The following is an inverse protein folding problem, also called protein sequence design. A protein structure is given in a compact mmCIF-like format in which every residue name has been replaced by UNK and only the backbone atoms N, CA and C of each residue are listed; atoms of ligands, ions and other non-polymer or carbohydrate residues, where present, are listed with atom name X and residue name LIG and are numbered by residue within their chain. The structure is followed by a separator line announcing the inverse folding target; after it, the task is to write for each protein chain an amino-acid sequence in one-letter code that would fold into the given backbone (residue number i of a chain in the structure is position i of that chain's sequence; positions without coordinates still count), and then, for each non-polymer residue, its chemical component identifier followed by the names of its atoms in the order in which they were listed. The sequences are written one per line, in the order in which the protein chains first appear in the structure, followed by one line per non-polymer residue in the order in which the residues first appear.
data_IF_686724474444
#
_entry.id   IF_686724474444
#
_cell.length_a   1.000
_cell.length_b   1.000
_cell.length_c   1.000
_cell.angle_alpha   90.00
_cell.angle_beta   90.00
_cell.angle_gamma   90.00
#
_symmetry.space_group_name_H-M   'P 1'
#
loop_
_entity.id
_entity.type
_entity.pdbx_description
1 polymer ?
#
# COMPACT_ATOMS: atom_id res chain seq x y z
N UNK A 1 -7.70 -14.98 7.16
CA UNK A 1 -8.88 -14.60 6.90
C UNK A 1 -8.20 -13.53 5.61
N UNK A 2 -8.02 -14.19 4.20
CA UNK A 2 -7.32 -13.57 2.93
C UNK A 2 -8.41 -12.34 2.43
N UNK A 3 -7.73 -11.47 2.23
CA UNK A 3 -7.91 -10.18 1.85
C UNK A 3 -8.53 -10.49 0.31
N UNK A 4 -9.79 -9.77 0.11
CA UNK A 4 -10.38 -10.00 -1.00
C UNK A 4 -10.34 -8.98 -2.12
N UNK A 5 -10.18 -9.27 -3.38
CA UNK A 5 -10.47 -8.03 -4.32
C UNK A 5 -10.86 -6.61 -4.01
N UNK A 6 -12.09 -7.22 -3.49
CA UNK A 6 -13.41 -6.03 -3.44
C UNK A 6 -12.42 -4.96 -1.87
N UNK A 7 -11.89 -6.01 -0.70
CA UNK A 7 -11.01 -5.23 0.33
C UNK A 7 -10.25 -4.22 -0.10
N UNK A 8 -9.13 -4.80 -0.64
CA UNK A 8 -8.15 -3.92 -1.73
C UNK A 8 -8.75 -2.77 -2.34
N UNK A 9 -9.77 -3.03 -3.08
CA UNK A 9 -10.32 -1.76 -4.28
C UNK A 9 -10.71 -0.76 -3.48
N UNK A 10 -11.70 -1.29 -2.03
CA UNK A 10 -12.14 -0.63 -1.12
C UNK A 10 -11.18 0.45 -0.25
N UNK A 11 -9.76 -0.49 0.46
CA UNK A 11 -8.85 0.37 0.85
C UNK A 11 -8.01 1.12 0.42
N UNK A 12 -7.73 1.26 -1.43
CA UNK A 12 -7.29 1.70 -2.32
C UNK A 12 -7.64 3.37 -2.31
N UNK A 13 -9.24 3.27 -2.23
CA UNK A 13 -10.62 4.27 -2.71
C UNK A 13 -10.18 4.69 -1.40
N UNK A 14 -10.25 4.41 -0.36
CA UNK A 14 -10.31 5.19 1.05
C UNK A 14 -8.68 6.19 1.55
N UNK A 15 -7.94 5.63 0.49
CA UNK A 15 -6.39 6.53 0.61
C UNK A 15 -6.34 7.78 0.26
N UNK A 16 -5.65 8.83 0.90
CA UNK A 16 -5.85 10.40 0.74
C UNK A 16 -4.45 9.99 -0.26
N UNK A 17 -5.63 10.92 -1.42
CA UNK A 17 -4.44 11.69 -2.32
C UNK A 17 -3.37 12.44 -2.33
N UNK A 18 -1.96 12.60 -2.61
CA UNK A 18 -1.34 14.24 -2.37
C UNK A 18 -0.55 13.72 -1.29
N UNK A 19 -0.53 12.57 -0.66
CA UNK A 19 0.51 12.50 0.15
C UNK A 19 1.73 11.62 0.12
N UNK A 20 2.59 12.77 0.70
CA UNK A 20 4.24 11.90 0.45
C UNK A 20 4.15 10.67 0.04
N UNK A 21 4.91 9.92 -0.62
CA UNK A 21 5.57 8.38 -0.84
C UNK A 21 6.01 7.96 0.40
N UNK A 22 6.23 6.74 0.56
CA UNK A 22 6.98 5.66 1.28
C UNK A 22 8.44 6.26 0.77
N UNK A 23 9.51 4.92 1.32
CA UNK A 23 10.80 4.97 0.71
C UNK A 23 11.01 4.63 -0.67
N UNK A 24 9.63 3.93 -1.12
CA UNK A 24 9.51 2.99 -2.54
C UNK A 24 9.14 4.53 -3.24
N UNK A 25 8.48 5.76 -3.04
CA UNK A 25 8.83 6.47 -4.02
C UNK A 25 7.15 6.12 -5.10
N UNK A 26 6.83 5.19 -4.06
CA UNK A 26 4.72 5.00 -4.57
C UNK A 26 4.03 5.71 -3.75
N UNK A 27 3.16 6.31 -4.69
CA UNK A 27 2.20 7.56 -3.82
C UNK A 27 0.74 6.78 -4.32
N UNK A 28 -0.21 6.90 -3.25
CA UNK A 28 -1.61 6.56 -3.11
C UNK A 28 -2.08 6.94 -4.78
N UNK A 29 -1.79 7.66 -5.40
CA UNK A 29 -2.27 8.54 -6.51
C UNK A 29 -1.54 7.45 -7.52
N UNK A 30 -0.25 7.28 -7.86
CA UNK A 30 0.29 6.05 -8.76
C UNK A 30 -0.78 4.75 -8.39
N UNK A 31 -0.95 4.56 -7.12
CA UNK A 31 -1.73 3.13 -6.95
C UNK A 31 -2.68 3.22 -7.69
N UNK A 32 -3.84 4.20 -7.28
CA UNK A 32 -4.84 4.56 -7.96
C UNK A 32 -5.18 4.18 -9.15
N UNK A 33 -4.04 5.29 -9.59
CA UNK A 33 -4.06 5.11 -11.87
C UNK A 33 -3.76 3.57 -12.18
N UNK A 34 -3.11 2.93 -11.10
CA UNK A 34 -3.16 1.49 -11.79
C UNK A 34 -3.93 0.56 -12.49
N UNK A 35 -5.04 0.81 -12.18
CA UNK A 35 -6.12 0.66 -12.00
C UNK A 35 -6.62 -1.50 -12.11
N UNK A 36 -7.34 -1.87 -12.31
CA UNK A 36 -7.52 -3.44 -12.14
C UNK A 36 -6.12 -4.18 -11.55
N UNK A 37 -5.03 -4.28 -12.79
CA UNK A 37 -3.46 -4.77 -12.59
C UNK A 37 -3.31 -4.42 -11.39
N UNK A 38 -3.04 -3.40 -10.71
CA UNK A 38 -2.63 -3.20 -9.66
C UNK A 38 -3.19 -3.53 -8.53
N UNK A 39 -4.45 -3.66 -8.66
CA UNK A 39 -5.46 -4.17 -7.37
C UNK A 39 -5.29 -5.55 -7.45
N UNK A 40 -5.28 -6.17 -8.52
CA UNK A 40 -4.85 -7.96 -8.74
C UNK A 40 -3.68 -8.03 -7.96
N UNK A 41 -2.57 -7.68 -8.36
CA UNK A 41 -1.11 -7.58 -7.96
C UNK A 41 -0.92 -6.84 -6.16
N UNK A 42 -1.89 -6.17 -5.64
CA UNK A 42 -1.68 -6.33 -4.38
C UNK A 42 -2.47 -7.27 -3.54
N UNK A 43 -3.98 -7.47 -4.52
CA UNK A 43 -3.86 -9.07 -3.90
C UNK A 43 -3.94 -10.09 -3.31
N UNK A 44 -2.36 -10.52 -4.64
CA UNK A 44 -1.16 -11.85 -4.80
C UNK A 44 -0.56 -11.49 -3.73
N UNK A 45 0.28 -10.65 -3.54
CA UNK A 45 0.86 -10.15 -2.08
C UNK A 45 0.16 -10.11 -1.36
N UNK A 46 -0.73 -9.69 -0.81
CA UNK A 46 -1.55 -9.48 0.58
C UNK A 46 -1.88 -11.09 0.70
N UNK A 47 -2.30 -11.63 -0.09
CA UNK A 47 -2.50 -13.53 -0.08
C UNK A 47 -1.58 -14.25 -0.04
N UNK A 48 -0.07 -13.59 -0.16
CA UNK A 48 1.09 -14.63 0.10
C UNK A 48 1.48 -14.07 1.53
N UNK A 49 1.85 -12.95 1.79
CA UNK A 49 1.90 -12.96 3.17
C UNK A 49 1.52 -13.70 4.20
N UNK A 50 -0.28 -13.02 3.59
CA UNK A 50 -0.86 -14.48 4.87
C UNK A 50 -0.92 -15.48 4.94
N UNK A 51 -0.57 -16.16 3.76
CA UNK A 51 -0.35 -17.79 3.55
C UNK A 51 0.62 -18.17 4.14
N UNK A 52 2.06 -17.48 4.03
CA UNK A 52 3.34 -17.49 4.13
C UNK A 52 3.23 -16.88 5.82
N UNK A 53 3.14 -15.99 6.72
CA UNK A 53 3.16 -15.53 7.48
C UNK A 53 4.49 -14.83 7.64
N UNK A 54 4.67 -14.61 6.59
CA UNK A 54 6.06 -13.93 6.08
C UNK A 54 5.57 -12.18 5.90
N UNK A 55 6.36 -11.61 6.96
CA UNK A 55 6.27 -9.88 6.28
C UNK A 55 7.31 -9.78 5.47
N UNK A 56 6.61 -8.80 4.38
CA UNK A 56 7.80 -8.00 3.35
C UNK A 56 8.81 -6.92 4.70
N UNK A 57 10.09 -7.78 4.55
CA UNK A 57 10.81 -6.55 5.17
C UNK A 57 10.70 -5.43 4.86
N UNK A 58 10.59 -4.85 3.47
CA UNK A 58 10.16 -3.09 3.09
C UNK A 58 9.32 -2.59 4.10
N UNK A 59 8.35 -3.37 4.10
CA UNK A 59 7.09 -2.47 4.97
C UNK A 59 7.10 -1.90 6.01
N UNK A 60 8.88 -2.37 7.22
CA UNK A 60 8.97 -2.18 8.27
C UNK A 60 9.68 -0.74 8.02
N UNK A 61 10.13 -0.16 7.05
CA UNK A 61 10.75 1.07 6.88
C UNK A 61 9.88 2.44 6.58
N UNK A 62 10.26 3.14 7.75
CA UNK A 62 9.29 4.22 7.54
C UNK A 62 10.35 5.66 7.10
N UNK A 63 10.02 6.43 6.36
CA UNK A 63 10.80 7.92 6.69
C UNK A 63 10.25 8.67 7.36
N UNK A 64 11.19 9.47 8.77
CA UNK A 64 10.63 10.25 9.70
C UNK A 64 11.43 11.39 9.43
N UNK A 65 10.88 12.37 9.41
CA UNK A 65 11.18 13.74 8.68
C UNK A 65 10.52 14.33 9.94
N UNK A 66 11.56 15.02 10.99
CA UNK A 66 11.02 16.37 11.37
C UNK A 66 10.51 17.52 10.88
N UNK A 67 9.63 17.92 10.77
CA UNK A 67 8.65 19.32 10.74
C UNK A 67 8.58 20.14 12.18
N UNK A 68 9.70 21.42 12.07
CA UNK A 68 9.57 22.28 13.02
C UNK A 68 7.96 23.21 13.15
N UNK A 69 7.60 23.02 13.79
CA UNK A 69 5.96 24.01 13.56
C UNK A 69 6.61 25.44 14.19
N UNK A 70 6.45 26.38 13.38
CA UNK A 70 6.52 27.95 14.28
C UNK A 70 5.36 28.45 15.04
#
# INVERSE_FOLDING_TARGET
MQSTISEVRKALNQMKSRKAPGNDEITADLLKAGGEPVIKWLHEIFSDVWKHEEMVEEWNLAILIKLFKK
#
